data_IF_259113124898
#
_entry.id   IF_259113124898
#
_cell.length_a   1.000
_cell.length_b   1.000
_cell.length_c   1.000
_cell.angle_alpha   90.00
_cell.angle_beta   90.00
_cell.angle_gamma   90.00
#
_symmetry.space_group_name_H-M   'P 1'
#
loop_
_entity.id
_entity.type
_entity.pdbx_description
1 polymer ?
#
# COMPACT_ATOMS: atom_id res chain seq x y z
N UNK A 1 11.12 27.25 -11.96
CA UNK A 1 11.20 25.84 -12.95
C UNK A 1 12.55 24.41 -12.39
N UNK A 2 13.83 25.38 -12.35
CA UNK A 2 14.79 24.07 -11.96
C UNK A 2 14.50 23.28 -10.92
N UNK A 3 14.15 23.79 -9.43
CA UNK A 3 13.54 23.46 -8.35
C UNK A 3 12.20 22.32 -8.52
N UNK A 4 11.63 22.42 -9.28
CA UNK A 4 10.56 21.54 -9.63
C UNK A 4 10.88 20.56 -9.83
N UNK A 5 11.52 20.44 -11.33
CA UNK A 5 11.87 19.59 -12.38
C UNK A 5 13.14 18.32 -11.30
N UNK A 6 13.81 19.28 -10.50
CA UNK A 6 14.46 18.37 -9.60
C UNK A 6 13.69 17.89 -8.40
N UNK A 7 12.66 17.97 -8.15
CA UNK A 7 11.71 17.64 -7.06
C UNK A 7 11.08 16.27 -7.57
N UNK A 8 10.34 16.47 -8.82
CA UNK A 8 9.85 15.44 -9.55
C UNK A 8 11.16 14.13 -10.02
N UNK A 9 12.04 14.46 -10.42
CA UNK A 9 12.81 13.61 -10.73
C UNK A 9 13.37 12.94 -9.59
N UNK A 10 13.79 13.81 -8.48
CA UNK A 10 14.10 12.86 -7.04
C UNK A 10 13.28 12.44 -6.30
N UNK A 11 12.12 12.39 -6.61
CA UNK A 11 10.70 11.84 -5.82
C UNK A 11 10.44 10.37 -6.89
N UNK A 12 10.63 10.53 -8.05
CA UNK A 12 10.01 9.43 -8.96
C UNK A 12 10.42 7.89 -8.83
N UNK A 13 11.62 7.63 -8.04
CA UNK A 13 11.45 6.21 -7.73
C UNK A 13 10.71 5.74 -6.60
N UNK A 14 10.51 6.67 -5.76
CA UNK A 14 9.79 6.72 -4.47
C UNK A 14 8.61 6.40 -4.67
N UNK A 15 7.89 6.84 -5.72
CA UNK A 15 6.80 7.09 -6.48
C UNK A 15 6.46 6.09 -6.67
N UNK A 16 7.39 5.54 -8.04
CA UNK A 16 7.17 4.10 -8.48
C UNK A 16 7.14 2.62 -8.01
N UNK A 17 7.97 2.89 -6.60
CA UNK A 17 7.82 1.85 -6.07
C UNK A 17 6.70 1.49 -4.85
N UNK A 18 6.05 2.58 -4.24
CA UNK A 18 4.69 2.83 -3.94
C UNK A 18 3.61 2.11 -4.40
N UNK A 19 3.75 2.90 -6.05
CA UNK A 19 2.95 2.29 -7.14
C UNK A 19 3.05 0.81 -7.40
N UNK A 20 3.90 0.03 -7.40
CA UNK A 20 4.55 -1.56 -7.52
C UNK A 20 3.81 -1.69 -6.82
N UNK A 21 4.25 -1.61 -5.31
CA UNK A 21 3.66 -1.86 -3.88
C UNK A 21 1.87 -2.28 -4.10
N UNK A 22 1.75 -1.07 -4.23
CA UNK A 22 0.04 -0.93 -4.13
C UNK A 22 -0.49 -1.89 -5.24
N UNK A 23 0.27 -2.17 -6.68
CA UNK A 23 -0.39 -3.14 -7.28
C UNK A 23 -0.48 -4.75 -6.93
N UNK A 24 1.03 -4.70 -6.17
CA UNK A 24 0.71 -6.02 -5.41
C UNK A 24 -0.20 -6.45 -4.33
N UNK A 25 -0.62 -5.49 -3.72
CA UNK A 25 -1.54 -4.97 -2.54
C UNK A 25 -2.76 -5.76 -3.40
N UNK A 26 -3.15 -5.07 -4.27
CA UNK A 26 -4.59 -5.16 -5.11
C UNK A 26 -4.78 -6.32 -5.87
N UNK A 27 -3.48 -7.04 -6.33
CA UNK A 27 -3.37 -8.41 -6.75
C UNK A 27 -3.70 -10.02 -5.23
N UNK A 28 -2.73 -9.56 -4.45
CA UNK A 28 -3.53 -10.26 -3.04
C UNK A 28 -5.12 -9.83 -2.68
N UNK A 29 -5.73 -8.81 -2.61
CA UNK A 29 -7.12 -8.10 -2.39
C UNK A 29 -7.75 -9.14 -3.62
N UNK A 30 -7.35 -8.82 -4.96
CA UNK A 30 -8.29 -9.94 -5.41
C UNK A 30 -8.49 -11.14 -5.25
N UNK A 31 -7.39 -11.60 -5.07
CA UNK A 31 -7.30 -13.45 -4.67
C UNK A 31 -8.05 -13.27 -3.43
N UNK A 32 -8.19 -12.67 -2.46
CA UNK A 32 -8.98 -13.17 -1.13
C UNK A 32 -9.92 -12.85 -1.46
N UNK A 33 -10.89 -12.16 -2.94
CA UNK A 33 -11.72 -12.07 -3.27
C UNK A 33 -12.31 -13.02 -3.65
N UNK A 34 -11.55 -14.12 -4.50
CA UNK A 34 -11.85 -15.34 -5.34
C UNK A 34 -12.18 -16.72 -4.82
N UNK A 35 -11.36 -16.13 -3.54
CA UNK A 35 -11.46 -17.50 -2.17
C UNK A 35 -12.61 -17.05 -1.32
N UNK A 36 -12.89 -16.45 -1.24
CA UNK A 36 -14.34 -15.76 -0.60
C UNK A 36 -15.22 -16.07 -1.56
N UNK A 37 -15.65 -16.03 -2.56
CA UNK A 37 -16.40 -16.14 -4.04
C UNK A 37 -16.43 -17.48 -3.86
N UNK A 38 -15.18 -18.66 -4.01
CA UNK A 38 -15.08 -19.87 -4.57
C UNK A 38 -15.48 -20.71 -3.19
N UNK A 39 -16.08 -20.01 -2.16
CA UNK A 39 -16.81 -20.54 -0.73
C UNK A 39 -18.54 -19.63 -0.85
N UNK A 40 -18.84 -19.77 -1.46
CA UNK A 40 -20.21 -18.52 -2.57
C UNK A 40 -20.75 -17.37 -1.40
N UNK A 41 -19.43 -17.01 -0.87
CA UNK A 41 -19.43 -15.25 -0.13
C UNK A 41 -18.61 -14.51 -0.51
N UNK A 42 -19.25 -13.29 -0.39
CA UNK A 42 -18.67 -11.89 -0.84
C UNK A 42 -17.68 -10.89 0.16
N UNK A 43 -16.26 -11.28 -0.06
CA UNK A 43 -15.65 -10.04 0.54
C UNK A 43 -15.13 -8.78 -0.08
N UNK A 44 -15.97 -7.56 0.21
CA UNK A 44 -15.71 -6.28 -0.41
C UNK A 44 -14.78 -5.21 0.44
N UNK A 45 -12.91 -5.61 0.62
CA UNK A 45 -12.46 -4.80 1.05
C UNK A 45 -12.66 -3.25 0.89
N UNK A 46 -13.29 -2.72 -0.14
CA UNK A 46 -13.60 -1.47 -0.30
C UNK A 46 -15.08 -0.64 -0.14
N UNK A 47 -15.90 -1.61 0.50
CA UNK A 47 -17.33 -1.23 0.21
C UNK A 47 -17.30 -0.70 1.99
N UNK A 48 -16.30 -1.16 2.54
CA UNK A 48 -16.25 -0.98 3.81
C UNK A 48 -15.26 -0.35 4.41
N UNK A 49 -15.67 0.67 5.18
CA UNK A 49 -14.92 1.82 5.82
C UNK A 49 -14.17 0.91 6.25
N UNK A 50 -15.14 0.56 7.96
CA UNK A 50 -14.70 -0.07 8.85
C UNK A 50 -13.64 -1.24 8.73
N UNK A 51 -14.13 -1.78 7.72
CA UNK A 51 -13.03 -2.91 7.13
C UNK A 51 -11.31 -2.94 7.03
N UNK A 52 -11.43 -1.79 6.03
CA UNK A 52 -10.07 -1.10 5.95
C UNK A 52 -9.41 -0.56 7.23
N UNK A 53 -10.04 0.18 7.96
CA UNK A 53 -9.98 0.78 9.74
C UNK A 53 -9.46 -0.39 10.11
N UNK A 54 -10.28 -1.70 10.43
CA UNK A 54 -9.80 -2.83 11.19
C UNK A 54 -8.26 -3.06 10.62
N UNK A 55 -8.43 -4.09 9.56
CA UNK A 55 -7.23 -4.22 8.62
C UNK A 55 -5.76 -3.48 9.01
N UNK A 56 -6.01 -1.55 9.30
CA UNK A 56 -5.31 -1.19 9.13
C UNK A 56 -4.56 -0.80 10.48
N UNK A 57 -5.47 -0.66 11.81
CA UNK A 57 -5.29 0.05 13.29
C UNK A 57 -5.60 -1.53 13.94
N UNK A 58 -6.44 -2.46 13.47
CA UNK A 58 -6.82 -3.22 14.61
C UNK A 58 -7.32 -4.99 13.56
N UNK A 59 -5.63 -5.20 13.68
CA UNK A 59 -5.83 -6.61 12.79
C UNK A 59 -6.29 -7.91 12.96
N UNK A 60 -6.50 -7.70 14.60
CA UNK A 60 -6.94 -8.95 15.24
C UNK A 60 -8.21 -9.09 15.40
N UNK A 61 -9.06 -7.80 15.11
CA UNK A 61 -10.24 -8.23 15.32
C UNK A 61 -10.81 -8.09 13.67
N UNK A 62 -10.12 -8.14 12.27
CA UNK A 62 -10.17 -8.46 11.48
C UNK A 62 -11.12 -9.80 11.34
N UNK A 63 -10.60 -11.24 11.48
CA UNK A 63 -11.21 -12.69 12.01
C UNK A 63 -12.00 -12.58 13.29
N UNK A 64 -13.15 -12.43 12.43
CA UNK A 64 -14.55 -12.81 13.33
C UNK A 64 -14.74 -14.23 13.83
N UNK A 65 -15.31 -14.33 14.98
CA UNK A 65 -15.95 -15.74 15.52
C UNK A 65 -16.53 -16.27 14.39
N UNK A 66 -17.99 -15.71 13.87
CA UNK A 66 -19.04 -15.95 13.06
C UNK A 66 -18.40 -16.22 11.43
N UNK A 67 -17.20 -15.71 11.29
CA UNK A 67 -16.50 -16.05 9.95
C UNK A 67 -16.39 -17.01 9.17
N UNK A 68 -17.31 -17.82 8.24
CA UNK A 68 -17.00 -18.97 7.81
C UNK A 68 -15.42 -19.42 7.72
N UNK A 69 -15.41 -20.52 7.35
CA UNK A 69 -14.01 -20.86 6.51
C UNK A 69 -13.62 -20.46 5.25
N UNK A 70 -14.29 -20.15 4.38
CA UNK A 70 -13.64 -19.34 3.32
C UNK A 70 -13.50 -17.52 3.74
N UNK A 71 -14.02 -17.15 4.61
CA UNK A 71 -13.91 -15.73 4.71
C UNK A 71 -12.54 -15.56 5.50
N UNK A 72 -12.41 -16.70 6.31
CA UNK A 72 -11.50 -16.82 7.43
C UNK A 72 -9.96 -17.03 6.77
N UNK A 73 -10.41 -17.69 5.60
CA UNK A 73 -8.95 -18.08 4.72
C UNK A 73 -8.57 -16.82 4.08
N UNK A 74 -9.48 -16.01 3.85
CA UNK A 74 -9.53 -14.83 2.52
C UNK A 74 -8.59 -13.49 2.91
N UNK A 75 -9.36 -13.46 4.83
CA UNK A 75 -8.93 -12.39 5.70
C UNK A 75 -7.60 -12.78 6.30
N UNK A 76 -7.24 -14.12 5.94
CA UNK A 76 -6.21 -14.34 6.48
C UNK A 76 -4.87 -14.18 5.38
N UNK A 77 -5.42 -14.49 4.71
CA UNK A 77 -4.52 -13.74 3.26
C UNK A 77 -4.66 -12.79 3.40
N UNK A 78 -4.81 -11.82 3.24
CA UNK A 78 -4.75 -10.30 3.51
C UNK A 78 -3.89 -9.93 5.20
N UNK A 79 -4.19 -10.38 5.80
CA UNK A 79 -3.59 -10.30 6.90
C UNK A 79 -2.31 -10.49 7.02
N UNK A 80 -1.71 -11.59 6.06
CA UNK A 80 0.05 -12.27 5.79
C UNK A 80 0.72 -11.62 5.10
N UNK A 81 0.47 -10.35 4.31
CA UNK A 81 0.65 -9.31 3.55
C UNK A 81 1.10 -8.03 4.51
N UNK A 82 -0.19 -8.31 5.08
CA UNK A 82 -0.29 -6.86 5.82
C UNK A 82 0.97 -5.88 6.20
N UNK A 83 1.93 -6.68 6.92
CA UNK A 83 3.16 -6.00 7.75
C UNK A 83 4.02 -5.95 6.70
N UNK A 84 4.49 -6.64 5.75
CA UNK A 84 5.13 -6.26 4.58
C UNK A 84 4.42 -5.10 3.80
N UNK A 85 3.51 -5.03 3.73
CA UNK A 85 2.45 -4.00 2.24
C UNK A 85 3.03 -2.42 3.43
N UNK A 86 2.62 -2.42 5.10
CA UNK A 86 2.58 -1.36 5.03
C UNK A 86 4.01 -1.07 5.04
N UNK A 87 5.52 -1.83 5.51
CA UNK A 87 6.61 -1.49 5.76
C UNK A 87 7.19 -0.82 4.43
N UNK A 88 6.69 -1.40 3.20
CA UNK A 88 7.10 -1.22 1.64
C UNK A 88 6.58 0.16 1.89
N UNK A 89 5.47 0.40 2.32
CA UNK A 89 4.47 2.15 1.39
C UNK A 89 5.27 3.06 2.65
N UNK A 90 5.61 2.80 3.84
CA UNK A 90 6.57 3.68 4.80
C UNK A 90 7.72 3.79 3.69
N UNK A 91 8.81 2.58 3.39
CA UNK A 91 10.11 2.81 2.60
C UNK A 91 10.00 3.78 1.67
N UNK A 92 8.43 3.27 0.80
CA UNK A 92 8.30 4.08 -0.51
C UNK A 92 8.41 5.77 -0.44
N UNK A 93 7.75 6.30 1.04
CA UNK A 93 6.90 7.35 1.60
C UNK A 93 8.59 8.35 1.73
N UNK A 94 9.67 7.28 2.16
CA UNK A 94 10.51 7.57 2.81
C UNK A 94 11.53 7.77 1.86
N UNK A 95 11.86 7.21 0.93
CA UNK A 95 12.01 7.29 -0.35
C UNK A 95 11.69 8.49 -1.38
N UNK A 96 10.97 8.89 -1.14
CA UNK A 96 9.83 9.77 -1.38
C UNK A 96 10.26 11.35 -1.50
N UNK A 97 10.03 10.89 -0.29
CA UNK A 97 10.70 12.20 0.83
C UNK A 97 12.24 12.80 0.32
N UNK A 98 12.95 11.66 0.56
CA UNK A 98 14.57 12.12 0.45
C UNK A 98 15.35 12.46 -0.86
N UNK A 99 14.34 11.36 -1.80
CA UNK A 99 14.61 12.23 -3.72
C UNK A 99 14.08 13.64 -3.60
N UNK A 100 13.45 13.65 -3.17
CA UNK A 100 12.28 15.05 -3.42
C UNK A 100 13.32 16.16 -3.15
N UNK A 101 13.44 16.05 -1.58
CA UNK A 101 14.61 16.95 -0.91
C UNK A 101 16.25 17.06 -1.75
N UNK A 102 16.68 16.12 -2.00
CA UNK A 102 17.51 16.00 -2.81
C UNK A 102 17.58 16.62 -4.03
N UNK A 103 16.49 16.12 -4.45
CA UNK A 103 16.72 16.66 -5.90
C UNK A 103 16.21 18.15 -6.03
N UNK A 104 15.51 18.86 -5.19
CA UNK A 104 15.96 20.32 -4.94
C UNK A 104 16.79 21.01 -4.75
N UNK A 105 17.26 20.30 -3.28
CA UNK A 105 18.77 21.09 -3.18
C UNK A 105 19.90 20.72 -4.66
N UNK A 106 19.98 19.68 -5.49
CA UNK A 106 20.96 19.71 -6.41
C UNK A 106 20.69 20.89 -7.76
N UNK A 107 18.96 20.41 -8.09
CA UNK A 107 18.72 21.84 -8.90
C UNK A 107 18.92 23.25 -8.65
N UNK A 108 18.81 23.51 -7.15
CA UNK A 108 18.97 24.65 -6.95
C UNK A 108 20.60 25.05 -6.81
N UNK A 109 21.43 24.17 -6.13
CA UNK A 109 23.19 24.40 -6.30
C UNK A 109 23.45 24.26 -8.16
N UNK A 110 23.15 23.65 -8.92
CA UNK A 110 23.08 23.70 -10.21
C UNK A 110 22.89 25.13 -11.13
N UNK A 111 21.63 25.49 -10.79
CA UNK A 111 21.09 26.70 -11.04
C UNK A 111 21.36 27.85 -10.95
N UNK A 112 22.58 28.01 -9.63
CA UNK A 112 22.58 28.97 -9.21
C UNK A 112 24.51 28.90 -9.41
N UNK A 113 25.27 27.89 -9.67
CA UNK A 113 26.53 28.00 -10.28
C UNK A 113 26.77 28.13 -11.67
#
# INVERSE_FOLDING_TARGET
MSGEIGFFLGAAPGLAYTLWNMIRGQQTANEAKRIAKAHGEFLDFYASSSFGFDYLFRPQQLIGPNDSDGMREAKALLLSIRKQLLRRHALGALFTSLGAFVGVLLAVGLSGS
#
